data_IF_620628029056
#
_entry.id   IF_620628029056
#
_cell.length_a   1.000
_cell.length_b   1.000
_cell.length_c   1.000
_cell.angle_alpha   90.00
_cell.angle_beta   90.00
_cell.angle_gamma   90.00
#
_symmetry.space_group_name_H-M   'P 1'
#
loop_
_entity.id
_entity.type
_entity.pdbx_description
1 polymer ?
#
# COMPACT_ATOMS: atom_id res chain seq x y z
N UNK A 1 36.76 -28.04 27.97
CA UNK A 1 35.53 -28.69 26.63
C UNK A 1 34.58 -28.70 27.03
N UNK A 2 33.56 -27.88 26.64
CA UNK A 2 32.09 -27.71 26.99
C UNK A 2 31.42 -29.13 27.00
N UNK A 3 31.51 -29.41 27.99
CA UNK A 3 30.30 -30.46 28.90
C UNK A 3 29.02 -30.16 28.93
N UNK A 4 28.05 -29.61 28.40
CA UNK A 4 27.13 -29.21 28.14
C UNK A 4 25.96 -29.81 28.41
N UNK A 5 26.57 -31.77 28.02
CA UNK A 5 25.04 -32.38 27.78
C UNK A 5 25.51 -33.58 28.64
N UNK A 6 24.28 -34.24 28.83
CA UNK A 6 23.61 -35.92 29.65
C UNK A 6 24.36 -36.91 28.90
N UNK A 7 25.18 -36.53 28.13
CA UNK A 7 26.09 -37.60 27.28
C UNK A 7 27.58 -37.77 27.90
N UNK A 8 27.70 -36.43 28.72
CA UNK A 8 29.17 -35.99 29.18
C UNK A 8 29.03 -37.53 30.43
N UNK A 9 28.68 -38.56 31.00
CA UNK A 9 28.56 -39.30 31.98
C UNK A 9 29.53 -40.36 31.49
N UNK A 10 30.07 -40.34 30.57
CA UNK A 10 31.13 -41.16 29.94
C UNK A 10 32.42 -41.00 30.46
N UNK A 11 32.43 -40.05 31.00
CA UNK A 11 33.95 -40.31 31.43
C UNK A 11 34.06 -39.74 32.60
N UNK A 12 34.15 -40.89 33.00
CA UNK A 12 34.07 -41.21 34.39
C UNK A 12 35.35 -42.71 34.75
N UNK A 13 36.46 -42.10 35.26
CA UNK A 13 37.46 -43.31 35.25
C UNK A 13 37.26 -45.09 34.38
N UNK A 14 38.06 -45.31 33.16
CA UNK A 14 37.88 -46.49 32.74
C UNK A 14 37.76 -47.77 33.27
N UNK A 15 37.92 -47.70 34.26
CA UNK A 15 38.26 -48.56 35.59
C UNK A 15 36.63 -48.64 36.74
N UNK A 16 35.97 -47.78 36.29
CA UNK A 16 34.48 -47.60 36.97
C UNK A 16 33.51 -46.89 36.12
N UNK A 17 33.18 -47.41 34.96
CA UNK A 17 32.08 -46.78 33.91
C UNK A 17 31.08 -46.46 35.07
N UNK A 18 31.05 -44.86 34.50
CA UNK A 18 29.45 -43.64 34.88
C UNK A 18 28.41 -44.95 35.04
N UNK A 19 27.96 -45.35 34.25
CA UNK A 19 26.85 -45.71 33.89
C UNK A 19 26.04 -47.13 34.77
N UNK A 20 27.36 -47.91 35.24
CA UNK A 20 27.68 -49.02 36.28
C UNK A 20 26.85 -48.34 37.79
N UNK A 21 27.42 -47.27 37.89
CA UNK A 21 27.36 -46.60 39.06
C UNK A 21 26.13 -45.97 39.43
N UNK A 22 25.59 -44.93 38.76
CA UNK A 22 24.13 -44.70 38.15
C UNK A 22 23.02 -45.48 38.17
N UNK A 23 23.43 -46.57 37.45
CA UNK A 23 22.29 -47.59 37.37
C UNK A 23 22.56 -48.36 38.72
N UNK A 24 23.31 -48.93 39.37
CA UNK A 24 23.26 -49.15 40.81
C UNK A 24 22.85 -48.37 42.20
N UNK A 25 23.00 -46.82 41.81
CA UNK A 25 22.68 -45.98 42.46
C UNK A 25 21.07 -45.62 42.29
N UNK A 26 20.50 -46.21 41.09
CA UNK A 26 19.31 -45.91 40.60
C UNK A 26 18.93 -44.10 40.85
N UNK A 27 20.07 -43.28 40.44
CA UNK A 27 19.88 -42.03 40.36
C UNK A 27 20.15 -41.47 38.75
N UNK A 28 19.84 -42.11 37.09
CA UNK A 28 20.23 -41.35 36.79
C UNK A 28 18.43 -40.70 36.31
N UNK A 29 17.46 -41.28 37.06
CA UNK A 29 16.16 -40.26 37.04
C UNK A 29 16.74 -38.58 37.10
N UNK A 30 17.81 -38.98 37.94
CA UNK A 30 17.91 -37.24 38.73
C UNK A 30 19.53 -36.26 38.35
N UNK A 31 20.17 -37.00 37.71
CA UNK A 31 20.87 -36.27 36.90
C UNK A 31 20.74 -34.88 36.43
N UNK A 32 21.11 -34.16 36.67
CA UNK A 32 21.05 -33.11 35.87
C UNK A 32 22.60 -33.05 34.96
N UNK A 33 23.03 -32.71 35.73
CA UNK A 33 24.85 -32.54 34.87
C UNK A 33 25.74 -33.43 35.93
N UNK A 34 27.04 -33.40 35.29
CA UNK A 34 27.79 -33.51 35.94
C UNK A 34 29.48 -32.70 35.35
N UNK A 35 29.86 -32.24 36.35
CA UNK A 35 31.39 -31.03 36.06
C UNK A 35 32.40 -31.59 36.82
N UNK A 36 33.52 -31.11 36.14
CA UNK A 36 34.71 -31.34 37.27
C UNK A 36 35.32 -29.22 37.79
N UNK A 37 35.18 -29.52 38.92
CA UNK A 37 35.59 -27.48 39.10
C UNK A 37 36.59 -28.16 40.08
N UNK A 38 37.88 -27.46 40.36
CA UNK A 38 39.06 -27.24 41.59
C UNK A 38 39.02 -28.82 41.73
N UNK A 39 39.59 -29.96 41.13
CA UNK A 39 40.01 -30.93 41.19
C UNK A 39 39.00 -31.76 41.55
N UNK A 40 37.50 -31.59 41.51
CA UNK A 40 36.44 -32.16 42.23
C UNK A 40 35.37 -32.14 41.23
N UNK A 41 35.04 -33.45 41.59
CA UNK A 41 33.80 -34.24 40.74
C UNK A 41 32.11 -33.64 41.57
N UNK A 42 31.95 -32.39 40.62
CA UNK A 42 30.25 -32.02 41.00
C UNK A 42 29.18 -32.71 40.37
N UNK A 43 28.10 -33.39 40.71
CA UNK A 43 27.15 -33.75 40.24
C UNK A 43 25.65 -33.08 40.79
N UNK A 44 25.11 -32.63 39.54
CA UNK A 44 23.54 -32.05 40.00
C UNK A 44 22.82 -32.50 39.71
N UNK A 45 21.96 -32.71 40.52
CA UNK A 45 20.96 -33.72 40.80
C UNK A 45 19.19 -33.02 41.20
N UNK A 46 18.47 -33.32 39.95
CA UNK A 46 17.29 -33.25 40.28
C UNK A 46 16.67 -33.49 41.36
N UNK A 47 15.66 -32.93 42.50
CA UNK A 47 15.06 -32.98 43.20
C UNK A 47 13.70 -34.07 43.04
N UNK A 48 13.03 -34.26 43.85
CA UNK A 48 11.20 -34.61 43.25
C UNK A 48 10.28 -34.38 43.37
N UNK A 49 10.94 -32.56 44.28
CA UNK A 49 10.68 -31.32 44.43
C UNK A 49 10.71 -30.04 43.46
N UNK A 50 11.58 -30.69 42.33
CA UNK A 50 11.33 -29.69 41.17
C UNK A 50 12.99 -28.66 41.51
N UNK A 51 13.87 -29.49 42.78
CA UNK A 51 14.91 -28.56 42.90
C UNK A 51 16.06 -28.95 42.44
N UNK A 52 17.47 -28.32 42.19
CA UNK A 52 18.51 -28.78 41.60
C UNK A 52 19.38 -29.06 43.19
N UNK A 53 20.17 -29.62 43.49
CA UNK A 53 21.19 -29.70 44.42
C UNK A 53 22.68 -30.13 43.89
N UNK A 54 23.74 -29.24 44.10
CA UNK A 54 25.00 -29.90 43.63
C UNK A 54 25.35 -30.85 44.92
N UNK A 55 26.13 -32.08 44.68
CA UNK A 55 26.84 -33.12 45.85
C UNK A 55 28.34 -33.20 45.15
N UNK A 56 28.92 -32.75 46.36
CA UNK A 56 30.44 -32.57 46.54
C UNK A 56 30.95 -33.96 46.46
N UNK A 57 31.73 -34.07 46.10
CA UNK A 57 33.04 -35.88 46.08
C UNK A 57 32.02 -36.85 46.43
N UNK A 58 30.60 -36.49 45.61
CA UNK A 58 30.06 -38.06 45.40
C UNK A 58 30.83 -39.18 45.25
N UNK A 59 31.81 -39.04 43.95
CA UNK A 59 31.98 -40.18 43.71
C UNK A 59 33.79 -40.36 44.26
N UNK A 60 34.12 -39.65 44.98
CA UNK A 60 35.46 -39.13 45.65
C UNK A 60 34.76 -40.45 46.86
N UNK A 61 34.03 -39.98 47.69
CA UNK A 61 34.21 -40.57 49.07
C UNK A 61 33.61 -42.37 48.81
N UNK A 62 32.46 -42.36 47.25
CA UNK A 62 32.54 -43.56 47.28
C UNK A 62 33.41 -44.44 46.44
N UNK A 63 34.45 -44.28 45.97
CA UNK A 63 35.70 -45.10 45.55
C UNK A 63 36.56 -45.34 46.73
N UNK A 64 36.67 -44.33 47.70
CA UNK A 64 37.95 -44.05 48.75
C UNK A 64 37.54 -44.29 49.91
N UNK A 65 36.35 -44.23 50.22
CA UNK A 65 35.67 -44.31 51.15
C UNK A 65 36.15 -45.87 52.05
N UNK A 66 36.31 -45.55 53.63
CA UNK A 66 37.28 -46.45 53.99
C UNK A 66 36.20 -47.62 54.24
N UNK A 67 36.24 -48.96 54.20
CA UNK A 67 35.98 -50.39 54.93
C UNK A 67 34.91 -50.27 55.85
N UNK A 68 33.74 -50.12 55.00
CA UNK A 68 32.13 -50.56 55.74
C UNK A 68 31.71 -48.99 56.27
N UNK A 69 31.67 -47.88 55.94
CA UNK A 69 31.08 -47.22 56.63
C UNK A 69 30.59 -46.04 55.06
N UNK A 70 28.81 -46.32 55.12
CA UNK A 70 28.19 -45.69 54.12
C UNK A 70 29.46 -44.26 53.25
N UNK A 71 28.60 -43.89 52.38
CA UNK A 71 29.82 -42.47 51.72
C UNK A 71 28.62 -41.65 52.03
N UNK A 72 29.72 -40.29 52.67
CA UNK A 72 28.84 -39.25 52.87
C UNK A 72 28.56 -38.37 51.95
N UNK A 73 27.43 -38.12 51.75
CA UNK A 73 27.15 -36.85 50.41
C UNK A 73 27.05 -35.64 51.51
N UNK A 74 27.73 -35.32 50.92
CA UNK A 74 27.65 -33.37 51.31
C UNK A 74 26.37 -33.11 50.39
N UNK A 75 25.45 -32.62 50.52
CA UNK A 75 24.10 -31.99 49.57
C UNK A 75 24.60 -30.50 49.96
N UNK A 76 25.49 -29.97 48.91
CA UNK A 76 25.32 -28.37 49.07
C UNK A 76 23.60 -27.55 48.30
N UNK A 77 23.31 -27.10 49.22
CA UNK A 77 21.97 -26.80 48.25
C UNK A 77 22.32 -25.86 47.28
N UNK A 78 21.95 -26.27 45.93
CA UNK A 78 22.32 -24.87 45.03
C UNK A 78 21.17 -24.30 44.87
N UNK A 79 20.97 -23.03 45.34
CA UNK A 79 19.91 -22.08 44.71
C UNK A 79 19.37 -22.23 43.48
N UNK A 80 18.25 -22.26 43.27
CA UNK A 80 17.70 -22.60 41.83
C UNK A 80 17.79 -21.34 41.42
N UNK A 81 18.48 -20.96 39.59
CA UNK A 81 18.65 -20.12 39.23
C UNK A 81 17.36 -19.45 38.73
N UNK A 82 18.00 -18.40 39.13
CA UNK A 82 16.77 -16.83 39.43
C UNK A 82 16.95 -16.28 37.93
N UNK A 83 16.16 -15.82 37.13
CA UNK A 83 16.05 -15.31 36.33
C UNK A 83 15.23 -13.47 36.14
N UNK A 84 16.42 -12.65 35.68
CA UNK A 84 15.92 -11.29 35.13
C UNK A 84 16.13 -10.66 34.43
N UNK A 85 15.14 -9.70 34.00
CA UNK A 85 15.63 -8.49 33.17
C UNK A 85 16.17 -7.34 33.46
N UNK A 86 17.41 -6.95 33.06
CA UNK A 86 18.07 -5.79 33.38
C UNK A 86 18.31 -4.54 32.20
N UNK A 87 18.17 -4.76 31.27
CA UNK A 87 18.13 -4.07 30.03
C UNK A 87 16.88 -4.38 29.27
N UNK A 88 15.88 -4.19 29.19
CA UNK A 88 14.66 -4.73 28.66
C UNK A 88 13.22 -3.20 27.94
N UNK A 89 12.56 -3.52 26.98
CA UNK A 89 11.77 -2.64 26.44
C UNK A 89 10.26 -2.79 27.48
N UNK A 90 9.41 -1.73 27.64
CA UNK A 90 8.29 -1.72 28.60
C UNK A 90 7.41 -2.68 28.33
N UNK A 91 6.63 -3.05 29.32
CA UNK A 91 5.83 -4.73 28.72
C UNK A 91 6.33 -5.55 28.94
N UNK A 92 7.74 -6.07 28.71
CA UNK A 92 8.19 -7.38 28.55
C UNK A 92 8.84 -8.03 29.98
N UNK A 93 8.24 -9.18 30.52
CA UNK A 93 8.44 -10.00 31.60
C UNK A 93 9.37 -10.87 30.95
N UNK A 94 10.30 -11.55 32.43
CA UNK A 94 11.03 -13.08 32.41
C UNK A 94 10.33 -13.64 33.40
N UNK A 95 9.68 -15.17 33.50
CA UNK A 95 9.42 -15.87 34.19
C UNK A 95 10.98 -16.25 35.48
N UNK A 96 10.81 -15.74 36.50
CA UNK A 96 12.22 -16.09 37.38
C UNK A 96 12.31 -17.42 37.29
N UNK A 97 11.87 -18.54 37.22
CA UNK A 97 12.21 -19.93 37.73
C UNK A 97 12.85 -20.45 36.38
N UNK A 98 12.04 -20.49 35.36
CA UNK A 98 12.35 -21.01 33.89
C UNK A 98 13.24 -19.97 32.75
N UNK A 99 13.10 -18.56 33.07
CA UNK A 99 14.24 -17.85 32.35
C UNK A 99 12.76 -17.71 30.92
N UNK A 100 11.62 -17.97 30.58
CA UNK A 100 11.23 -17.69 29.77
C UNK A 100 10.70 -16.29 29.87
N UNK A 101 11.45 -15.58 28.51
CA UNK A 101 10.60 -14.20 28.45
C UNK A 101 9.55 -14.32 27.52
N UNK A 102 8.25 -13.34 27.65
CA UNK A 102 7.34 -12.82 26.92
C UNK A 102 7.27 -11.54 26.66
N UNK A 103 6.92 -10.77 25.74
CA UNK A 103 6.87 -9.99 25.26
C UNK A 103 5.49 -9.39 24.56
N UNK A 104 5.08 -8.34 24.14
CA UNK A 104 3.85 -8.46 23.03
C UNK A 104 4.37 -6.33 23.15
N UNK A 105 4.83 -6.36 21.92
CA UNK A 105 5.39 -5.03 21.82
C UNK A 105 4.33 -3.98 21.29
N UNK A 106 4.36 -2.78 21.63
CA UNK A 106 2.87 -1.89 21.16
C UNK A 106 3.77 -0.89 19.86
N UNK A 107 3.04 -0.62 18.96
CA UNK A 107 3.12 0.48 18.05
C UNK A 107 3.99 1.44 18.55
N UNK A 108 4.13 1.87 19.23
CA UNK A 108 5.53 2.54 19.83
C UNK A 108 6.69 2.18 19.69
N UNK A 109 7.14 0.97 19.79
CA UNK A 109 8.03 0.18 20.01
C UNK A 109 8.32 -0.75 18.98
N UNK A 110 8.45 -0.14 18.05
CA UNK A 110 9.18 -0.14 16.34
C UNK A 110 10.70 0.05 16.48
N UNK A 111 11.45 -1.10 15.65
CA UNK A 111 12.87 -0.90 15.35
C UNK A 111 13.44 -1.98 16.19
N UNK A 112 14.85 -1.53 16.79
CA UNK A 112 15.66 -2.27 17.76
C UNK A 112 15.45 -2.17 19.24
N UNK A 113 15.66 -3.44 20.14
CA UNK A 113 15.38 -3.25 21.02
C UNK A 113 16.33 -3.98 21.90
N UNK A 114 17.22 -3.57 23.14
CA UNK A 114 18.07 -3.99 23.45
C UNK A 114 17.52 -4.87 24.87
N UNK A 115 18.13 -6.11 24.71
CA UNK A 115 17.21 -7.04 25.87
C UNK A 115 18.82 -7.63 26.71
N UNK A 116 18.52 -7.64 27.98
CA UNK A 116 19.77 -7.99 28.85
C UNK A 116 19.12 -9.33 30.08
N UNK A 117 19.09 -10.46 29.61
CA UNK A 117 18.82 -10.99 30.67
C UNK A 117 19.79 -11.97 31.35
N UNK A 118 19.81 -11.75 32.93
CA UNK A 118 20.52 -12.00 34.10
C UNK A 118 20.25 -13.63 34.50
N UNK A 119 20.77 -14.36 34.75
CA UNK A 119 20.77 -15.87 35.19
C UNK A 119 21.30 -15.49 36.43
N UNK A 120 20.99 -16.04 37.69
CA UNK A 120 21.51 -16.02 39.15
C UNK A 120 21.38 -17.13 39.96
N UNK A 121 22.55 -17.76 40.78
CA UNK A 121 22.20 -19.20 41.51
C UNK A 121 22.60 -18.33 42.53
N UNK A 122 22.34 -16.91 42.76
CA UNK A 122 22.44 -16.10 44.58
C UNK A 122 23.64 -16.17 44.74
N UNK A 123 24.84 -16.46 44.26
CA UNK A 123 26.30 -16.29 44.36
C UNK A 123 26.88 -15.95 43.72
N UNK A 124 26.29 -15.92 42.22
CA UNK A 124 27.28 -15.53 40.88
C UNK A 124 26.01 -15.23 39.83
N UNK A 125 26.49 -14.19 38.85
CA UNK A 125 25.80 -14.12 37.87
C UNK A 125 26.27 -14.05 36.42
N UNK A 126 25.27 -14.13 35.58
CA UNK A 126 25.64 -14.67 34.05
C UNK A 126 24.85 -13.42 33.31
N UNK A 127 25.29 -13.17 32.32
CA UNK A 127 24.36 -11.67 31.81
C UNK A 127 24.33 -12.30 30.17
N UNK A 128 23.43 -12.81 29.36
CA UNK A 128 23.24 -12.67 28.08
C UNK A 128 22.32 -11.20 27.51
N UNK A 129 23.45 -10.41 26.30
CA UNK A 129 22.42 -9.32 25.76
C UNK A 129 22.45 -9.62 24.65
N UNK A 130 20.81 -9.30 23.81
CA UNK A 130 20.83 -9.37 22.57
C UNK A 130 19.91 -8.54 21.89
N UNK A 131 19.67 -8.11 20.78
CA UNK A 131 19.19 -7.23 19.93
C UNK A 131 17.61 -7.54 19.38
N UNK A 132 16.46 -7.71 19.94
CA UNK A 132 14.97 -8.14 18.97
C UNK A 132 14.51 -6.88 18.45
N UNK A 133 14.70 -7.09 16.93
CA UNK A 133 13.75 -6.22 15.67
C UNK A 133 12.41 -6.24 16.29
N UNK A 134 11.84 -4.91 16.27
CA UNK A 134 10.16 -5.17 15.79
C UNK A 134 9.94 -4.47 14.95
N UNK A 135 9.32 -4.83 13.46
CA UNK A 135 8.61 -4.57 12.50
C UNK A 135 7.20 -4.14 13.37
N UNK A 136 6.82 -2.74 12.19
CA UNK A 136 5.49 -2.12 12.25
C UNK A 136 5.29 -2.01 10.84
N UNK A 137 4.25 -2.98 10.72
CA UNK A 137 3.52 -4.08 8.96
C UNK A 137 3.19 -2.30 8.45
N UNK A 138 3.62 -2.16 6.78
CA UNK A 138 3.22 -0.74 6.07
C UNK A 138 1.49 -0.61 6.23
N UNK A 139 0.84 0.32 6.15
CA UNK A 139 -0.64 1.08 5.96
C UNK A 139 -0.59 2.09 4.96
N UNK A 140 -1.39 1.80 4.03
CA UNK A 140 -1.74 2.50 2.84
C UNK A 140 -2.59 3.89 3.49
N UNK A 141 -2.08 4.55 3.88
CA UNK A 141 -3.35 5.99 4.27
C UNK A 141 -4.26 6.98 3.53
N UNK A 142 -3.50 6.66 2.18
CA UNK A 142 -3.89 7.33 1.20
C UNK A 142 -5.23 6.99 0.37
N UNK A 143 -6.20 8.10 0.02
CA UNK A 143 -7.11 7.26 -0.54
C UNK A 143 -7.46 7.80 -2.08
N UNK A 144 -7.55 6.53 -2.76
CA UNK A 144 -7.58 6.82 -5.00
C UNK A 144 -8.62 7.88 -4.87
N UNK A 145 -8.37 8.48 -6.09
CA UNK A 145 -9.23 9.03 -6.50
C UNK A 145 -9.99 8.26 -7.23
N UNK A 146 -11.37 8.37 -7.25
CA UNK A 146 -12.83 7.62 -7.80
C UNK A 146 -12.97 7.91 -8.78
N UNK A 147 -12.35 8.86 -9.72
CA UNK A 147 -12.78 9.47 -11.08
C UNK A 147 -11.74 9.55 -11.79
N UNK A 148 -12.24 9.27 -13.41
CA UNK A 148 -11.14 9.06 -14.69
C UNK A 148 -11.45 9.68 -15.79
N UNK A 149 -11.09 10.29 -16.32
CA UNK A 149 -11.65 10.96 -17.69
C UNK A 149 -10.71 10.44 -19.30
N UNK A 150 -11.85 10.29 -19.66
CA UNK A 150 -11.21 9.54 -20.92
C UNK A 150 -9.94 10.42 -22.08
N UNK A 151 -8.91 9.75 -22.16
CA UNK A 151 -8.09 10.46 -22.78
C UNK A 151 -6.95 11.45 -21.68
N UNK A 152 -7.20 11.75 -20.33
CA UNK A 152 -6.70 12.54 -19.24
C UNK A 152 -5.96 11.73 -18.38
N UNK A 153 -4.93 12.39 -18.28
CA UNK A 153 -4.12 11.76 -17.16
C UNK A 153 -4.79 11.05 -15.71
N UNK A 154 -4.93 10.31 -15.55
CA UNK A 154 -5.20 10.07 -14.06
C UNK A 154 -3.98 9.85 -13.45
N UNK A 155 -3.60 10.50 -11.70
CA UNK A 155 -2.48 9.85 -11.14
C UNK A 155 -3.24 9.59 -9.82
N UNK A 156 -2.50 9.00 -9.15
CA UNK A 156 -2.27 8.51 -7.90
C UNK A 156 -1.16 8.32 -7.38
N UNK A 157 -0.91 9.30 -6.11
CA UNK A 157 0.45 8.73 -5.27
C UNK A 157 0.01 7.94 -4.09
N UNK A 158 0.16 6.83 -3.89
CA UNK A 158 0.14 6.20 -2.42
C UNK A 158 1.16 7.05 -1.56
N UNK A 159 0.44 7.29 -0.42
CA UNK A 159 1.40 7.54 1.09
C UNK A 159 0.85 6.09 1.74
N UNK A 160 2.14 5.80 2.90
CA UNK A 160 2.42 4.69 3.19
C UNK A 160 2.71 5.19 4.83
N UNK A 161 2.12 4.98 5.91
CA UNK A 161 2.23 4.99 7.27
C UNK A 161 3.21 3.43 7.46
N UNK A 162 4.48 3.83 8.08
CA UNK A 162 5.10 2.83 8.80
C UNK A 162 6.19 3.18 10.10
N UNK A 163 6.55 3.00 11.09
CA UNK A 163 6.76 3.20 12.01
C UNK A 163 8.34 2.67 12.21
N UNK A 164 8.83 2.20 10.81
CA UNK A 164 10.21 1.69 11.18
C UNK A 164 11.42 2.74 10.21
N UNK A 165 11.48 3.59 11.17
CA UNK A 165 12.32 4.63 10.33
C UNK A 165 13.31 4.66 9.02
N UNK A 166 13.78 3.43 9.13
CA UNK A 166 14.57 2.95 7.73
C UNK A 166 13.73 1.59 6.87
N UNK A 167 12.40 1.53 7.27
CA UNK A 167 12.25 0.63 6.20
C UNK A 167 12.12 0.96 4.94
N UNK A 168 12.35 -0.12 4.17
CA UNK A 168 12.54 0.32 2.66
C UNK A 168 11.39 -0.46 2.09
N UNK A 169 10.49 0.10 1.61
CA UNK A 169 9.12 0.37 1.28
C UNK A 169 9.05 -0.61 -0.54
N UNK A 170 8.64 -1.31 -0.90
CA UNK A 170 8.40 -1.92 -1.95
C UNK A 170 6.81 -1.90 -2.94
N UNK A 171 6.94 -1.49 -3.58
CA UNK A 171 5.22 -1.11 -4.42
C UNK A 171 5.18 -1.75 -5.68
N UNK A 172 3.67 -2.16 -5.12
CA UNK A 172 3.48 -3.45 -6.60
C UNK A 172 1.94 -3.47 -7.11
N UNK A 173 1.99 -3.02 -8.05
CA UNK A 173 0.82 -3.17 -9.11
C UNK A 173 0.32 -4.69 -9.46
N UNK A 174 -1.07 -5.08 -8.65
CA UNK A 174 -1.02 -5.93 -8.59
C UNK A 174 -2.21 -6.50 -10.02
N UNK A 175 -3.05 -5.66 -9.97
CA UNK A 175 -3.90 -5.69 -10.85
C UNK A 175 -4.24 -4.52 -11.34
N UNK A 176 -4.67 -4.37 -12.86
CA UNK A 176 -4.81 -2.61 -13.22
C UNK A 176 -5.58 -2.87 -14.30
N UNK A 177 -6.39 -2.09 -14.86
CA UNK A 177 -6.99 -1.77 -16.14
C UNK A 177 -5.48 -1.34 -17.10
N UNK A 178 -6.13 -2.05 -18.56
CA UNK A 178 -4.67 -2.28 -19.20
C UNK A 178 -3.94 -0.34 -19.83
N UNK A 179 -2.75 -0.68 -19.65
CA UNK A 179 -2.16 0.52 -19.58
C UNK A 179 -1.73 1.60 -18.20
N UNK A 180 -2.92 1.60 -17.45
CA UNK A 180 -2.36 1.42 -16.02
C UNK A 180 -0.66 0.94 -15.44
N UNK A 181 0.06 2.44 -14.93
CA UNK A 181 1.37 1.72 -14.44
C UNK A 181 1.58 2.16 -13.30
N UNK A 182 2.96 1.33 -12.68
CA UNK A 182 3.49 2.51 -11.13
C UNK A 182 4.25 2.44 -11.21
N UNK A 183 5.35 3.25 -10.26
CA UNK A 183 6.78 3.78 -10.59
C UNK A 183 7.36 2.77 -9.27
N UNK A 184 8.61 3.00 -9.09
CA UNK A 184 8.75 2.29 -7.87
C UNK A 184 8.69 3.09 -6.70
N UNK A 185 7.78 4.09 -6.66
CA UNK A 185 7.77 5.28 -5.55
C UNK A 185 6.37 5.01 -5.09
N UNK A 186 5.39 4.13 -5.69
CA UNK A 186 4.00 4.10 -5.34
C UNK A 186 3.17 4.92 -6.16
N UNK A 187 3.82 5.49 -7.42
CA UNK A 187 3.05 6.68 -8.05
C UNK A 187 2.43 6.03 -8.86
N UNK A 188 1.12 5.87 -9.68
CA UNK A 188 0.18 5.25 -10.03
C UNK A 188 -0.25 6.04 -11.54
N UNK A 189 0.25 5.73 -12.67
CA UNK A 189 -0.31 7.17 -13.71
C UNK A 189 -1.08 6.00 -14.94
N UNK A 190 -2.44 6.46 -15.58
CA UNK A 190 -3.05 5.81 -16.41
C UNK A 190 -3.54 6.92 -17.27
N UNK A 191 -3.56 6.97 -18.67
CA UNK A 191 -4.92 7.46 -19.47
C UNK A 191 -5.63 6.19 -20.18
N UNK A 192 -6.72 7.07 -19.51
CA UNK A 192 -8.13 5.83 -19.92
C UNK A 192 -8.52 6.24 -21.35
N UNK A 193 -9.09 5.14 -22.04
CA UNK A 193 -8.98 4.63 -23.62
C UNK A 193 -10.49 4.79 -23.53
N UNK A 194 -11.43 5.24 -25.00
CA UNK A 194 -12.55 5.00 -24.47
C UNK A 194 -13.67 3.62 -24.15
N UNK A 195 -12.75 2.76 -24.57
CA UNK A 195 -13.12 0.94 -24.27
C UNK A 195 -13.03 0.66 -22.86
N UNK A 196 -12.89 2.30 -22.18
CA UNK A 196 -12.36 1.63 -20.63
C UNK A 196 -13.43 2.51 -20.15
N UNK A 197 -14.43 3.04 -20.57
CA UNK A 197 -15.96 3.64 -19.58
C UNK A 197 -16.21 3.23 -18.90
N UNK A 198 -16.69 3.78 -18.10
CA UNK A 198 -17.66 3.12 -16.78
C UNK A 198 -16.25 2.71 -15.70
N UNK A 199 -16.72 1.59 -15.06
CA UNK A 199 -16.15 0.96 -13.52
C UNK A 199 -14.96 0.26 -14.01
N UNK A 200 -13.92 0.53 -13.48
CA UNK A 200 -12.66 0.11 -13.69
C UNK A 200 -11.90 -0.03 -12.03
N UNK A 201 -11.11 -1.07 -11.75
CA UNK A 201 -10.72 -1.41 -10.40
C UNK A 201 -9.13 -1.38 -10.72
N UNK A 202 -8.66 -1.62 -9.80
CA UNK A 202 -6.89 -1.38 -9.60
C UNK A 202 -6.59 -2.34 -8.02
N UNK A 203 -5.74 -3.13 -7.67
CA UNK A 203 -5.18 -3.42 -6.57
C UNK A 203 -3.84 -3.22 -6.90
N UNK A 204 -3.40 -2.53 -5.42
CA UNK A 204 -2.14 -2.43 -5.52
C UNK A 204 -1.38 -3.12 -4.09
N UNK A 205 0.12 -3.18 -3.68
CA UNK A 205 0.17 -3.55 -2.73
C UNK A 205 1.41 -3.06 -2.05
N UNK A 206 1.53 -2.46 -0.75
CA UNK A 206 3.30 -2.08 -0.31
C UNK A 206 3.61 -3.21 0.49
N UNK A 207 4.67 -3.64 0.81
CA UNK A 207 5.58 -4.11 1.56
C UNK A 207 6.89 -3.89 2.10
N UNK A 208 7.06 -4.23 3.64
CA UNK A 208 8.45 -3.89 3.49
C UNK A 208 9.34 -5.41 3.96
N UNK A 209 8.99 -5.79 3.49
CA UNK A 209 9.54 -7.21 3.60
C UNK A 209 9.38 -8.09 4.05
N UNK A 210 9.05 -7.75 5.60
CA UNK A 210 7.77 -8.82 7.05
C UNK A 210 6.53 -8.92 6.55
N UNK A 211 6.17 -7.63 5.90
CA UNK A 211 4.40 -7.68 5.75
C UNK A 211 4.17 -6.78 4.55
N UNK A 212 2.99 -6.90 4.52
CA UNK A 212 2.03 -6.72 3.30
C UNK A 212 0.86 -5.98 3.29
N UNK A 213 0.40 -4.71 2.81
CA UNK A 213 -0.62 -4.22 2.91
C UNK A 213 -1.52 -3.82 1.33
N UNK A 214 -2.43 -3.97 1.40
CA UNK A 214 -3.10 -4.05 -0.08
C UNK A 214 -4.11 -3.24 -0.20
N UNK A 215 -4.26 -2.50 -1.19
CA UNK A 215 -5.73 -1.27 -1.58
C UNK A 215 -6.10 -1.42 -2.96
N UNK A 216 -7.41 -1.79 -2.59
CA UNK A 216 -8.47 -1.97 -3.95
C UNK A 216 -9.22 -0.88 -3.78
N UNK A 217 -8.86 0.02 -5.05
CA UNK A 217 -9.01 1.29 -5.80
C UNK A 217 -10.31 0.93 -7.21
N UNK A 218 -11.16 2.01 -7.11
CA UNK A 218 -12.33 1.99 -8.07
C UNK A 218 -12.45 3.11 -8.37
N UNK A 219 -12.58 3.35 -9.96
CA UNK A 219 -12.14 4.43 -10.83
C UNK A 219 -13.51 4.01 -11.82
N UNK A 220 -14.56 5.16 -11.59
CA UNK A 220 -15.57 5.45 -12.49
C UNK A 220 -14.64 6.24 -13.97
N UNK A 221 -14.92 5.46 -15.34
CA UNK A 221 -14.17 6.36 -16.20
C UNK A 221 -15.23 7.17 -16.97
N UNK A 222 -15.03 8.19 -16.76
CA UNK A 222 -16.20 9.15 -17.28
C UNK A 222 -15.65 9.59 -18.83
N UNK A 223 -16.43 9.72 -19.93
CA UNK A 223 -16.34 10.42 -21.13
C UNK A 223 -16.56 11.68 -21.03
N UNK A 224 -16.90 12.94 -21.90
CA UNK A 224 -16.82 14.13 -22.35
C UNK A 224 -17.92 14.14 -23.38
N UNK A 225 -19.48 14.56 -23.07
CA UNK A 225 -20.04 14.55 -24.35
C UNK A 225 -19.56 14.53 -25.83
N UNK A 226 -20.04 14.31 -27.01
CA UNK A 226 -19.23 14.54 -28.49
C UNK A 226 -20.46 15.35 -29.08
N UNK A 227 -20.55 16.52 -29.34
CA UNK A 227 -21.17 16.96 -30.53
C UNK A 227 -21.21 16.32 -31.73
N UNK A 228 -22.47 16.05 -32.00
CA UNK A 228 -22.50 15.20 -33.15
C UNK A 228 -23.31 15.78 -34.77
N UNK A 229 -23.64 17.44 -34.34
CA UNK A 229 -24.74 18.00 -34.60
C UNK A 229 -24.06 18.82 -35.59
N UNK A 230 -24.01 19.53 -36.62
CA UNK A 230 -23.07 20.84 -37.57
C UNK A 230 -24.63 22.05 -37.73
N UNK A 231 -24.25 23.29 -37.49
CA UNK A 231 -24.91 24.46 -37.87
C UNK A 231 -25.02 24.52 -39.29
N UNK A 232 -25.74 25.28 -40.06
CA UNK A 232 -25.80 26.08 -41.14
C UNK A 232 -24.61 26.89 -40.94
N UNK A 233 -23.51 27.20 -41.99
CA UNK A 233 -22.58 27.67 -41.93
C UNK A 233 -23.14 29.00 -42.85
N UNK A 234 -24.37 29.60 -43.07
CA UNK A 234 -24.50 30.81 -43.74
C UNK A 234 -25.99 31.12 -42.96
N UNK A 235 -26.62 32.58 -43.26
CA UNK A 235 -27.50 32.95 -42.72
C UNK A 235 -27.83 34.18 -43.75
N UNK A 236 -29.23 34.71 -43.73
CA UNK A 236 -29.13 35.91 -44.16
C UNK A 236 -30.25 36.92 -43.19
N UNK A 237 -29.64 38.36 -43.60
CA UNK A 237 -29.94 39.52 -42.94
C UNK A 237 -31.81 39.36 -42.70
N UNK A 238 -32.68 39.45 -41.78
CA UNK A 238 -33.95 39.58 -41.19
C UNK A 238 -34.68 38.07 -41.23
N UNK A 239 -33.93 36.97 -41.37
CA UNK A 239 -34.52 35.92 -41.61
C UNK A 239 -34.02 34.81 -40.52
N UNK A 240 -34.97 34.00 -39.88
CA UNK A 240 -34.91 33.11 -38.92
C UNK A 240 -33.58 32.34 -38.91
N UNK A 241 -32.32 31.98 -38.48
CA UNK A 241 -31.24 31.29 -38.11
C UNK A 241 -31.50 29.92 -36.67
N UNK A 242 -31.81 28.90 -37.19
CA UNK A 242 -31.88 27.92 -36.21
C UNK A 242 -30.71 27.08 -36.18
N UNK A 243 -30.35 26.48 -35.23
CA UNK A 243 -29.60 25.76 -34.70
C UNK A 243 -29.33 24.79 -33.75
N UNK A 244 -30.01 23.40 -34.08
CA UNK A 244 -30.40 22.54 -32.30
C UNK A 244 -28.95 21.63 -32.42
N UNK A 245 -28.66 21.67 -31.39
CA UNK A 245 -27.25 21.04 -30.75
C UNK A 245 -27.87 19.80 -30.29
N UNK A 246 -26.67 19.16 -30.51
CA UNK A 246 -27.68 17.45 -30.21
C UNK A 246 -25.22 16.67 -30.05
N UNK A 247 -25.51 16.14 -28.94
CA UNK A 247 -24.30 15.49 -28.35
C UNK A 247 -24.68 13.63 -28.44
N UNK A 248 -23.46 13.23 -28.19
CA UNK A 248 -23.08 12.10 -28.44
C UNK A 248 -22.66 11.44 -26.81
N UNK A 249 -23.24 11.07 -25.69
CA UNK A 249 -22.42 10.27 -24.43
C UNK A 249 -22.10 9.27 -24.53
N UNK A 250 -20.83 8.54 -24.51
CA UNK A 250 -20.49 7.29 -24.13
C UNK A 250 -21.20 6.39 -23.29
N UNK A 251 -21.22 7.31 -21.83
CA UNK A 251 -21.65 6.52 -20.85
C UNK A 251 -22.86 7.15 -20.39
N UNK A 252 -23.50 7.54 -21.28
CA UNK A 252 -25.17 7.49 -21.28
C UNK A 252 -25.42 8.78 -20.71
N UNK A 253 -24.77 9.06 -20.04
CA UNK A 253 -24.73 10.39 -19.10
C UNK A 253 -26.36 11.70 -20.08
N UNK A 254 -26.62 12.13 -18.92
CA UNK A 254 -27.45 13.27 -19.48
C UNK A 254 -26.61 14.76 -19.57
N UNK A 255 -26.79 14.76 -20.91
CA UNK A 255 -26.43 16.15 -21.07
C UNK A 255 -27.22 17.78 -21.09
N UNK A 256 -26.54 18.62 -20.30
CA UNK A 256 -26.80 20.07 -20.32
C UNK A 256 -26.08 20.63 -21.00
N UNK A 257 -26.70 21.88 -21.74
CA UNK A 257 -26.05 22.78 -22.62
C UNK A 257 -26.35 24.11 -22.26
N UNK A 258 -25.30 25.04 -22.14
CA UNK A 258 -24.87 26.63 -22.09
C UNK A 258 -24.48 26.97 -23.43
N UNK A 259 -24.81 28.44 -24.05
CA UNK A 259 -24.13 29.21 -24.58
C UNK A 259 -23.11 30.03 -23.63
N UNK A 260 -21.75 29.71 -24.45
CA UNK A 260 -20.44 30.84 -23.77
C UNK A 260 -20.70 31.91 -24.53
N UNK A 261 -20.85 32.18 -25.80
CA UNK A 261 -20.49 33.59 -26.84
C UNK A 261 -22.03 33.08 -28.01
N UNK A 262 -22.66 34.05 -27.94
CA UNK A 262 -23.41 34.39 -28.90
C UNK A 262 -23.62 35.49 -29.56
N UNK A 263 -24.17 35.99 -30.83
CA UNK A 263 -23.68 37.20 -31.55
C UNK A 263 -25.20 37.82 -30.91
N UNK A 264 -25.10 39.36 -31.02
CA UNK A 264 -26.21 40.27 -30.66
C UNK A 264 -27.46 39.92 -31.05
N UNK A 265 -28.26 39.67 -30.26
CA UNK A 265 -30.10 39.52 -31.11
C UNK A 265 -30.58 37.79 -31.18
N UNK A 266 -29.07 36.91 -30.80
CA UNK A 266 -28.95 35.36 -30.82
C UNK A 266 -29.60 35.22 -29.10
N UNK A 267 -30.41 33.76 -29.52
CA UNK A 267 -31.00 33.23 -27.91
C UNK A 267 -30.90 31.95 -27.61
N UNK A 268 -30.38 31.29 -26.94
CA UNK A 268 -30.42 30.05 -26.96
C UNK A 268 -31.69 29.52 -25.61
N UNK A 269 -32.26 28.74 -26.23
CA UNK A 269 -33.26 27.83 -25.18
C UNK A 269 -32.02 26.47 -24.81
N UNK A 270 -31.84 26.18 -23.37
CA UNK A 270 -31.46 25.69 -22.98
C UNK A 270 -32.15 24.41 -22.69
N UNK A 271 -33.39 24.16 -22.54
CA UNK A 271 -34.12 22.73 -22.77
C UNK A 271 -34.07 22.25 -23.67
N UNK A 272 -34.36 23.10 -24.85
CA UNK A 272 -34.74 22.53 -26.06
C UNK A 272 -33.26 22.25 -26.48
N UNK A 273 -32.59 22.76 -26.27
CA UNK A 273 -31.10 23.02 -26.82
C UNK A 273 -30.98 23.57 -28.30
N UNK A 274 -31.55 25.16 -28.24
CA UNK A 274 -31.75 25.47 -29.61
C UNK A 274 -31.15 26.45 -29.42
N UNK A 275 -30.26 27.37 -30.41
CA UNK A 275 -30.10 28.49 -30.86
C UNK A 275 -30.99 28.92 -31.89
N UNK A 276 -31.78 30.04 -31.87
CA UNK A 276 -32.51 30.96 -32.23
C UNK A 276 -31.73 32.44 -32.38
N UNK A 277 -32.12 32.52 -33.65
CA UNK A 277 -31.41 34.30 -33.76
C UNK A 277 -31.94 34.63 -35.71
N UNK A 278 -32.30 35.87 -35.25
CA UNK A 278 -32.88 36.66 -36.60
C UNK A 278 -31.62 38.12 -36.83
N UNK A 279 -31.09 37.51 -37.88
CA UNK A 279 -29.94 38.30 -37.77
C UNK A 279 -30.14 40.09 -38.79
N UNK A 280 -29.50 41.53 -37.53
CA UNK A 280 -29.56 42.30 -38.67
C UNK A 280 -28.74 42.64 -39.49
N UNK A 281 -28.58 43.36 -40.20
CA UNK A 281 -27.87 44.32 -41.57
C UNK A 281 -26.33 44.59 -40.73
N UNK A 282 -26.59 45.20 -39.29
CA UNK A 282 -25.30 45.20 -38.49
C UNK A 282 -24.78 44.11 -38.30
N UNK A 283 -24.76 42.73 -38.33
CA UNK A 283 -24.23 41.55 -38.19
C UNK A 283 -24.22 41.27 -39.53
N UNK A 284 -23.73 42.13 -40.84
CA UNK A 284 -23.67 41.06 -42.08
C UNK A 284 -21.52 40.45 -41.65
N UNK A 285 -21.58 39.42 -42.46
CA UNK A 285 -19.97 38.95 -42.26
C UNK A 285 -20.00 38.11 -41.51
N UNK A 286 -18.91 37.46 -40.65
CA UNK A 286 -18.61 36.34 -39.90
C UNK A 286 -19.40 37.02 -38.93
N UNK A 287 -19.96 35.51 -37.88
CA UNK A 287 -20.70 36.09 -36.89
C UNK A 287 -20.04 34.40 -35.36
N UNK A 288 -19.49 34.91 -34.47
CA UNK A 288 -18.69 33.61 -33.53
C UNK A 288 -19.71 33.02 -32.68
N UNK A 289 -19.87 31.85 -32.31
CA UNK A 289 -20.48 30.95 -31.64
C UNK A 289 -19.90 30.21 -30.73
N UNK A 290 -20.09 30.13 -29.43
CA UNK A 290 -19.51 29.30 -28.48
C UNK A 290 -20.75 28.64 -27.68
N UNK A 291 -20.95 27.54 -27.70
CA UNK A 291 -21.98 26.63 -27.08
C UNK A 291 -21.15 25.21 -26.09
N UNK A 292 -21.78 25.43 -25.34
CA UNK A 292 -21.12 23.82 -23.92
C UNK A 292 -21.63 23.17 -23.89
N UNK A 293 -21.37 21.83 -23.88
CA UNK A 293 -22.57 20.42 -23.17
C UNK A 293 -21.87 20.25 -22.04
N UNK A 294 -22.29 19.68 -21.28
CA UNK A 294 -21.79 19.76 -19.77
C UNK A 294 -22.19 18.03 -19.67
N UNK A 295 -21.75 17.14 -18.92
CA UNK A 295 -22.49 15.76 -18.97
C UNK A 295 -23.09 15.85 -17.28
N UNK A 296 -23.49 14.97 -16.80
CA UNK A 296 -24.01 14.76 -15.32
C UNK A 296 -22.69 15.03 -13.76
N UNK A 297 -21.83 14.34 -14.69
CA UNK A 297 -20.54 14.15 -13.70
C UNK A 297 -19.47 15.28 -14.17
N UNK A 298 -20.34 16.23 -14.99
CA UNK A 298 -18.81 17.81 -14.96
C UNK A 298 -18.12 17.70 -16.18
N UNK A 299 -18.21 16.95 -17.10
CA UNK A 299 -17.25 16.45 -18.03
C UNK A 299 -17.78 17.47 -19.40
N UNK A 300 -16.75 18.49 -20.26
CA UNK A 300 -16.97 19.37 -21.12
C UNK A 300 -16.65 19.46 -22.09
N UNK A 301 -17.70 19.28 -23.18
CA UNK A 301 -16.98 19.92 -24.82
C UNK A 301 -17.53 21.18 -24.96
N UNK A 302 -16.88 21.48 -26.06
CA UNK A 302 -17.09 22.91 -26.79
C UNK A 302 -17.53 23.01 -27.85
N UNK A 303 -18.27 23.64 -28.16
CA UNK A 303 -18.55 23.64 -29.75
C UNK A 303 -18.56 25.28 -29.89
N UNK A 304 -17.54 25.14 -31.11
CA UNK A 304 -17.13 26.46 -31.33
C UNK A 304 -17.35 26.94 -33.30
N UNK A 305 -18.03 27.77 -33.61
CA UNK A 305 -18.44 27.85 -35.14
C UNK A 305 -18.84 29.04 -35.23
N UNK A 306 -18.16 29.36 -36.47
CA UNK A 306 -18.98 30.97 -37.20
C UNK A 306 -19.90 30.54 -38.42
N UNK A 307 -20.57 31.38 -38.57
CA UNK A 307 -21.69 32.40 -39.25
C UNK A 307 -21.97 32.76 -40.25
N UNK A 308 -21.64 32.87 -41.62
CA UNK A 308 -21.39 34.13 -42.21
C UNK A 308 -23.10 34.96 -42.38
N UNK A 309 -23.32 35.51 -42.61
CA UNK A 309 -24.43 36.94 -42.53
C UNK A 309 -24.22 37.50 -43.77
N UNK A 310 -25.28 37.36 -44.94
CA UNK A 310 -25.27 37.70 -46.35
C UNK A 310 -26.82 38.62 -46.22
N UNK A 311 -26.62 39.98 -46.84
CA UNK A 311 -27.59 40.40 -47.06
C UNK A 311 -28.87 39.73 -48.02
N UNK A 312 -30.10 40.19 -47.37
CA UNK A 312 -30.76 39.45 -48.64
C UNK A 312 -31.36 39.99 -49.09
N UNK A 313 -31.05 39.45 -50.70
CA UNK A 313 -30.85 40.18 -52.18
C UNK A 313 -32.76 40.78 -52.51
N UNK A 314 -33.95 40.06 -51.36
CA UNK A 314 -35.19 40.06 -51.90
C UNK A 314 -35.59 41.47 -50.78
N UNK A 315 -35.16 41.89 -50.02
CA UNK A 315 -35.54 42.83 -49.25
C UNK A 315 -35.40 44.30 -50.09
N UNK A 316 -36.45 44.41 -50.78
CA UNK A 316 -36.82 45.35 -51.82
C UNK A 316 -35.44 46.64 -52.57
N UNK A 317 -34.90 45.89 -53.40
CA UNK A 317 -34.53 47.17 -54.35
C UNK A 317 -34.25 46.03 -55.92
N UNK A 318 -35.21 46.18 -56.89
CA UNK A 318 -35.26 45.71 -58.12
C UNK A 318 -34.48 47.35 -58.14
N UNK A 319 -33.28 47.10 -58.28
CA UNK A 319 -31.87 47.65 -59.51
C UNK A 319 -31.64 46.75 -60.64
N UNK A 320 -31.86 47.24 -61.68
CA UNK A 320 -31.45 46.42 -63.04
C UNK A 320 -30.26 46.55 -63.17
N UNK A 321 -29.32 46.02 -62.51
CA UNK A 321 -27.50 46.11 -63.00
C UNK A 321 -27.97 44.54 -63.30
N UNK A 322 -27.53 44.44 -64.51
CA UNK A 322 -27.07 42.35 -64.91
C UNK A 322 -26.00 42.67 -65.24
N UNK A 323 -25.55 41.62 -64.28
CA UNK A 323 -24.06 40.83 -64.16
C UNK A 323 -24.18 39.48 -63.31
N UNK A 324 -23.26 38.62 -64.04
CA UNK A 324 -23.70 37.39 -63.37
C UNK A 324 -23.48 37.25 -62.01
N UNK A 325 -24.11 36.25 -61.79
CA UNK A 325 -23.53 35.68 -59.58
C UNK A 325 -22.65 34.50 -60.34
N UNK A 326 -21.40 34.81 -59.87
CA UNK A 326 -20.05 33.96 -59.60
C UNK A 326 -20.35 33.74 -58.61
N UNK A 327 -20.91 32.46 -58.32
CA UNK A 327 -20.74 31.91 -57.53
C UNK A 327 -19.15 31.08 -56.87
N UNK A 328 -18.49 31.78 -56.62
CA UNK A 328 -17.07 31.08 -55.96
C UNK A 328 -17.65 30.20 -54.53
N UNK A 329 -17.70 29.21 -54.42
CA UNK A 329 -17.52 28.39 -53.36
C UNK A 329 -16.00 27.91 -53.16
N UNK A 330 -16.16 29.30 -51.48
CA UNK A 330 -15.19 28.96 -51.38
C UNK A 330 -14.78 27.81 -49.83
N UNK A 331 -14.52 26.58 -50.50
CA UNK A 331 -14.59 25.30 -49.57
C UNK A 331 -13.62 25.52 -48.36
N UNK A 332 -14.09 25.79 -47.04
CA UNK A 332 -13.08 25.45 -46.18
C UNK A 332 -12.91 24.25 -46.17
N UNK A 333 -11.52 24.08 -46.24
CA UNK A 333 -11.15 22.40 -45.90
C UNK A 333 -10.44 22.45 -44.80
N UNK A 334 -11.30 21.59 -44.00
CA UNK A 334 -10.27 21.98 -42.21
C UNK A 334 -9.63 20.27 -42.54
N UNK A 335 -8.44 20.70 -42.60
CA UNK A 335 -7.54 19.73 -42.56
C UNK A 335 -7.63 18.73 -41.21
N UNK A 336 -8.43 17.65 -40.68
CA UNK A 336 -8.07 16.81 -39.76
C UNK A 336 -6.53 16.76 -39.67
N UNK A 337 -5.70 16.70 -38.62
CA UNK A 337 -4.16 16.25 -38.52
C UNK A 337 -4.06 14.96 -37.47
N UNK A 338 -4.38 13.91 -38.35
CA UNK A 338 -4.36 12.76 -37.58
C UNK A 338 -2.12 12.61 -37.36
N UNK A 339 -2.23 12.63 -36.53
CA UNK A 339 -0.57 12.27 -35.99
C UNK A 339 -0.85 11.07 -35.26
N UNK A 340 -0.25 9.75 -36.54
CA UNK A 340 0.01 8.94 -36.14
C UNK A 340 1.15 8.86 -35.45
N UNK A 341 1.83 8.09 -34.24
CA UNK A 341 2.68 7.54 -34.18
C UNK A 341 2.35 6.77 -32.19
#
# INVERSE_FOLDING_TARGET
GDWHNAEAVHYVDPKYPADSLVSRLNLKRYIHSVFFEDERLWVLLNTRDGRTVKVKDFLWEFFHGAKGKPPRVIVERVNPFRFSLLDFPQGMVVEGSSGTVRWTPTVDQSDAHRITVVASDGYTKDEQTYEVYTNHLPTIVSNAPHMGLVGELFKYQLRVDDKNENATLEYTLLKGPHGMQMDRYGKILWVPKAAQINNNSFEVAVSDGYGTDVQLGKIFVNNAPTVISNPKPVGLTGHSWRYKIATEDLNGDKVAYRAVRLPKYARFDKKKAIVEWNPRKSQLGMNDFILMAVDEHGATSTHEFQVHIFHDPSAKQLVNTGWPLMLTFVGVVFAWGMAQI
#
